data_IF_690441862778
#
_entry.id   IF_690441862778
#
_cell.length_a   1.000
_cell.length_b   1.000
_cell.length_c   1.000
_cell.angle_alpha   90.00
_cell.angle_beta   90.00
_cell.angle_gamma   90.00
#
_symmetry.space_group_name_H-M   'P 1'
#
loop_
_entity.id
_entity.type
_entity.pdbx_description
1 polymer ?
#
# COMPACT_ATOMS: atom_id res chain seq x y z
N UNK A 1 23.52 -3.43 29.83
CA UNK A 1 23.61 -4.50 28.77
C UNK A 1 22.33 -4.79 28.26
N UNK A 2 21.83 -4.00 26.87
CA UNK A 2 20.83 -4.30 25.96
C UNK A 2 20.59 -5.36 25.17
N UNK A 3 21.63 -5.64 24.94
CA UNK A 3 22.23 -6.70 23.90
C UNK A 3 21.65 -7.23 23.63
N UNK A 4 21.19 -8.75 23.85
CA UNK A 4 20.59 -10.33 24.03
C UNK A 4 19.16 -9.63 24.03
N UNK A 5 18.77 -9.26 24.64
CA UNK A 5 17.06 -8.71 24.27
C UNK A 5 17.12 -8.08 23.09
N UNK A 6 17.91 -6.63 22.12
CA UNK A 6 17.90 -6.62 21.43
C UNK A 6 18.03 -7.57 19.73
N UNK A 7 18.96 -9.07 20.52
CA UNK A 7 18.98 -9.88 19.27
C UNK A 7 17.74 -10.86 19.45
N UNK A 8 16.79 -11.29 20.79
CA UNK A 8 15.78 -11.67 20.80
C UNK A 8 14.78 -10.95 20.27
N UNK A 9 14.59 -9.96 20.44
CA UNK A 9 13.40 -9.05 19.61
C UNK A 9 13.51 -9.19 18.03
N UNK A 10 14.33 -9.14 17.52
CA UNK A 10 15.12 -9.05 16.23
C UNK A 10 14.93 -10.60 15.78
N UNK A 11 15.03 -11.82 16.21
CA UNK A 11 14.37 -13.29 15.80
C UNK A 11 13.24 -12.96 16.21
N UNK A 12 12.62 -12.90 17.14
CA UNK A 12 11.10 -12.88 17.12
C UNK A 12 10.18 -11.87 15.94
N UNK A 13 10.71 -11.03 15.53
CA UNK A 13 10.15 -10.20 14.50
C UNK A 13 10.26 -10.92 13.08
N UNK A 14 11.32 -11.12 13.28
CA UNK A 14 11.71 -11.93 11.55
C UNK A 14 10.81 -13.08 11.63
N UNK A 15 10.52 -13.63 12.78
CA UNK A 15 9.26 -14.73 12.81
C UNK A 15 7.96 -14.73 12.10
N UNK A 16 7.43 -13.33 12.94
CA UNK A 16 6.45 -13.14 12.73
C UNK A 16 6.24 -12.23 11.11
N UNK A 17 7.53 -11.80 10.83
CA UNK A 17 7.10 -11.61 9.54
C UNK A 17 7.47 -12.32 8.28
N UNK A 18 7.63 -13.28 8.35
CA UNK A 18 7.73 -14.30 8.07
C UNK A 18 6.52 -15.51 7.78
N UNK A 19 5.56 -15.18 8.95
CA UNK A 19 4.16 -15.85 9.07
C UNK A 19 3.38 -15.76 7.75
N UNK A 20 3.14 -16.56 7.27
CA UNK A 20 1.93 -16.48 6.16
C UNK A 20 0.78 -15.25 6.13
N UNK A 21 0.50 -15.57 7.30
CA UNK A 21 -0.68 -14.54 7.93
C UNK A 21 -0.09 -13.16 8.07
N UNK A 22 0.80 -12.96 8.23
CA UNK A 22 1.64 -11.39 8.34
C UNK A 22 1.60 -10.50 6.84
N UNK A 23 1.99 -11.61 5.91
CA UNK A 23 2.06 -11.11 4.71
C UNK A 23 0.88 -11.16 3.66
N UNK A 24 -0.12 -11.98 3.87
CA UNK A 24 -1.46 -11.63 3.44
C UNK A 24 -2.00 -10.32 4.10
N UNK A 25 -2.32 -10.04 5.75
CA UNK A 25 -2.40 -8.98 6.56
C UNK A 25 -1.76 -7.73 6.00
N UNK A 26 -0.43 -7.90 5.31
CA UNK A 26 0.05 -6.51 5.10
C UNK A 26 0.23 -5.98 3.45
N UNK A 27 -0.09 -7.39 2.67
CA UNK A 27 -0.51 -7.39 1.51
C UNK A 27 -2.29 -6.24 1.50
N UNK A 28 -2.47 -6.97 2.26
CA UNK A 28 -4.12 -6.13 2.20
C UNK A 28 -3.85 -4.66 2.68
N UNK A 29 -3.11 -4.73 3.99
CA UNK A 29 -2.67 -3.28 4.61
C UNK A 29 -2.21 -2.15 3.14
N UNK A 30 -1.24 -2.83 2.49
CA UNK A 30 -0.45 -1.96 1.18
C UNK A 30 -1.72 -1.82 0.08
N UNK A 31 -2.69 -2.82 -0.05
CA UNK A 31 -3.75 -2.54 -1.04
C UNK A 31 -4.41 -1.01 -0.46
N UNK A 32 -4.83 -1.22 0.53
CA UNK A 32 -6.02 0.09 1.17
C UNK A 32 -5.61 1.36 1.32
N UNK A 33 -3.77 1.55 1.90
CA UNK A 33 -3.09 2.24 1.71
C UNK A 33 -2.78 3.28 0.49
N UNK A 34 -2.55 2.30 -0.72
CA UNK A 34 -2.06 2.80 -1.70
C UNK A 34 -3.86 3.40 -2.31
N UNK A 35 -4.78 2.72 -2.19
CA UNK A 35 -6.38 2.77 -2.70
C UNK A 35 -6.78 4.23 -2.19
N UNK A 36 -6.34 4.34 -0.96
CA UNK A 36 -6.89 5.51 -0.01
C UNK A 36 -6.05 6.55 -0.15
N UNK A 37 -5.03 6.63 -0.64
CA UNK A 37 -3.96 7.56 -1.12
C UNK A 37 -4.29 8.16 -2.62
N UNK A 38 -5.36 7.23 -3.37
CA UNK A 38 -5.40 7.87 -4.50
C UNK A 38 -6.75 8.28 -4.56
N UNK A 39 -7.88 8.14 -3.85
CA UNK A 39 -8.92 8.83 -3.45
C UNK A 39 -8.72 10.06 -2.80
N UNK A 40 -8.17 10.00 -1.65
CA UNK A 40 -8.02 11.43 -0.92
C UNK A 40 -7.50 12.41 -2.23
N UNK A 41 -6.53 11.96 -3.06
CA UNK A 41 -5.72 12.51 -3.89
C UNK A 41 -6.94 13.25 -4.91
N UNK A 42 -7.54 12.34 -5.64
CA UNK A 42 -8.84 12.75 -6.33
C UNK A 42 -9.32 13.40 -5.46
N UNK A 43 -10.08 13.30 -4.64
CA UNK A 43 -11.10 14.61 -3.41
C UNK A 43 -10.73 15.42 -3.94
N UNK A 44 -9.24 15.89 -3.55
CA UNK A 44 -8.57 17.08 -3.32
C UNK A 44 -8.63 17.88 -4.57
N UNK A 45 -8.47 16.98 -5.80
CA UNK A 45 -8.01 17.60 -6.88
C UNK A 45 -9.43 18.15 -7.67
N UNK A 46 -10.91 17.18 -7.21
CA UNK A 46 -11.96 17.85 -7.33
C UNK A 46 -12.41 19.05 -6.50
N UNK A 47 -12.18 18.66 -5.47
CA UNK A 47 -12.68 19.88 -4.60
C UNK A 47 -11.21 21.36 -5.25
N UNK A 48 -10.06 21.47 -5.83
CA UNK A 48 -9.73 22.12 -5.99
C UNK A 48 -9.73 23.07 -7.93
N UNK A 49 -11.00 21.56 -8.30
CA UNK A 49 -11.21 22.01 -9.56
C UNK A 49 -12.20 22.94 -8.81
N UNK A 50 -13.14 22.70 -8.38
CA UNK A 50 -14.10 23.69 -8.06
C UNK A 50 -13.83 24.87 -7.48
N UNK A 51 -13.59 24.69 -6.46
CA UNK A 51 -12.77 26.23 -5.98
C UNK A 51 -12.05 26.88 -6.42
N UNK A 52 -10.38 26.79 -6.94
CA UNK A 52 -10.00 27.38 -8.01
C UNK A 52 -10.14 28.01 -9.05
N UNK A 53 -10.43 26.71 -9.69
CA UNK A 53 -10.81 27.16 -11.23
C UNK A 53 -12.66 26.82 -11.75
N UNK A 54 -13.54 26.95 -10.70
CA UNK A 54 -15.24 27.62 -10.85
C UNK A 54 -15.66 26.29 -11.94
N UNK A 55 -15.42 25.41 -11.74
CA UNK A 55 -15.53 24.00 -12.72
C UNK A 55 -15.54 24.74 -13.96
N UNK A 56 -14.14 24.96 -14.54
CA UNK A 56 -14.09 25.22 -15.73
C UNK A 56 -13.31 23.60 -16.58
N UNK A 57 -13.72 23.27 -17.62
CA UNK A 57 -13.15 22.36 -18.02
C UNK A 57 -11.54 22.06 -18.31
N UNK A 58 -10.82 23.55 -18.45
CA UNK A 58 -9.08 23.60 -18.60
C UNK A 58 -8.44 23.30 -17.27
N UNK A 59 -9.68 23.60 -16.35
CA UNK A 59 -9.02 23.14 -14.93
C UNK A 59 -8.77 22.03 -14.51
N UNK A 60 -9.99 21.36 -14.79
CA UNK A 60 -10.44 19.88 -14.73
C UNK A 60 -9.46 19.03 -15.23
N UNK A 61 -8.85 19.24 -16.68
CA UNK A 61 -7.86 18.41 -17.13
C UNK A 61 -6.28 18.99 -16.59
N UNK A 62 -5.81 19.77 -15.64
CA UNK A 62 -5.22 20.54 -15.12
C UNK A 62 -4.99 19.62 -13.86
N UNK A 63 -6.00 19.95 -13.31
CA UNK A 63 -6.15 18.52 -11.61
C UNK A 63 -6.29 17.40 -12.29
N UNK A 64 -6.57 16.72 -13.31
CA UNK A 64 -6.25 15.51 -12.95
C UNK A 64 -5.56 15.03 -13.69
N UNK A 65 -4.73 15.81 -14.75
CA UNK A 65 -2.93 15.43 -15.26
C UNK A 65 -2.10 15.76 -13.42
N UNK A 66 -2.59 16.54 -12.76
CA UNK A 66 -1.81 16.46 -11.75
C UNK A 66 -2.10 15.23 -10.64
N UNK A 67 -3.14 14.68 -11.03
CA UNK A 67 -2.68 13.29 -10.45
C UNK A 67 -2.44 11.98 -10.67
N UNK A 68 -1.79 11.78 -11.82
CA UNK A 68 -1.31 11.23 -12.06
C UNK A 68 0.19 10.46 -11.96
N UNK A 69 0.76 11.42 -11.50
CA UNK A 69 2.27 11.10 -10.95
C UNK A 69 2.10 10.64 -9.39
N UNK A 70 0.53 10.68 -8.96
CA UNK A 70 0.14 10.32 -7.53
C UNK A 70 -0.39 8.90 -7.75
N UNK A 71 -0.89 8.50 -8.76
CA UNK A 71 -1.38 7.11 -8.98
C UNK A 71 -0.41 6.25 -9.60
N UNK A 72 0.55 6.74 -9.90
CA UNK A 72 1.88 5.91 -10.20
C UNK A 72 2.63 5.62 -9.80
N UNK A 73 2.72 6.92 -8.12
CA UNK A 73 3.91 6.30 -7.41
C UNK A 73 2.59 5.48 -6.34
N UNK A 74 1.46 5.73 -5.94
CA UNK A 74 0.80 4.36 -5.38
C UNK A 74 0.59 3.02 -5.85
N UNK A 75 0.56 2.40 -7.05
CA UNK A 75 0.76 1.54 -8.12
C UNK A 75 2.09 1.17 -7.62
N UNK A 76 3.27 1.70 -7.48
CA UNK A 76 4.72 1.97 -7.58
C UNK A 76 4.78 1.43 -5.89
N UNK A 77 4.58 1.90 -4.95
CA UNK A 77 4.23 1.92 -3.49
C UNK A 77 3.72 0.20 -3.08
N UNK A 78 2.56 -0.30 -3.56
CA UNK A 78 1.82 -1.41 -3.85
C UNK A 78 2.89 -2.16 -4.26
N UNK A 79 3.15 -2.25 -5.52
CA UNK A 79 4.26 -3.50 -5.99
C UNK A 79 5.26 -3.23 -5.15
N UNK A 80 5.93 -2.09 -4.78
CA UNK A 80 7.12 -2.56 -3.66
C UNK A 80 7.54 -3.22 -2.07
N UNK A 81 5.78 -2.78 -2.03
CA UNK A 81 5.81 -3.89 -0.22
C UNK A 81 4.88 -4.77 -0.52
N UNK A 82 4.01 -5.50 -1.80
CA UNK A 82 3.72 -6.45 -2.12
C UNK A 82 4.47 -7.81 -1.74
N UNK A 83 3.83 -8.35 -0.94
CA UNK A 83 4.91 -9.68 -0.52
C UNK A 83 4.19 -10.99 -1.41
N UNK A 84 4.92 -12.20 -1.89
CA UNK A 84 4.26 -12.76 -2.43
C UNK A 84 4.23 -14.25 -1.30
N UNK A 85 2.98 -14.54 -1.18
CA UNK A 85 2.20 -15.33 -0.37
C UNK A 85 2.40 -16.54 -0.92
N UNK A 86 3.62 -17.74 -0.46
CA UNK A 86 3.69 -19.33 -0.52
C UNK A 86 1.90 -19.77 -0.72
N UNK A 87 1.63 -20.34 -1.56
CA UNK A 87 0.47 -21.33 -1.48
C UNK A 87 0.65 -21.91 -0.30
N UNK A 88 -0.60 -22.61 -0.11
CA UNK A 88 -0.86 -23.27 0.94
C UNK A 88 -0.23 -24.51 1.05
N UNK A 89 0.29 -25.28 2.16
CA UNK A 89 0.48 -26.40 1.98
C UNK A 89 -0.39 -27.24 2.30
N UNK A 90 -1.27 -27.71 1.53
CA UNK A 90 -2.98 -28.79 1.29
C UNK A 90 -1.61 -29.96 1.52
N UNK A 91 -2.00 -30.73 2.08
CA UNK A 91 -1.99 -32.20 2.07
C UNK A 91 -0.86 -33.00 1.25
N UNK A 92 0.26 -32.91 1.67
CA UNK A 92 1.24 -33.58 1.33
C UNK A 92 1.63 -34.95 2.34
N UNK A 93 0.32 -35.21 2.89
CA UNK A 93 1.06 -36.55 3.96
C UNK A 93 0.04 -37.45 4.06
N UNK A 94 -0.97 -37.51 3.25
CA UNK A 94 -2.46 -38.43 3.08
C UNK A 94 -2.06 -38.95 1.90
N UNK A 95 -1.23 -39.69 1.59
CA UNK A 95 -1.10 -41.06 0.49
C UNK A 95 0.05 -42.07 1.45
#
# INVERSE_FOLDING_TARGET
>A
MLYPYRQGIKLKSREIYNSRSYKIINNYIALLCSTSLIVYCLMMAMLCWALKFKCSELGFYICIAGTIPVIVFSLYFYKATHEVVPPEQSTLNNE
#
